data_IF_665996517250
#
_entry.id   IF_665996517250
#
_cell.length_a   1.000
_cell.length_b   1.000
_cell.length_c   1.000
_cell.angle_alpha   90.00
_cell.angle_beta   90.00
_cell.angle_gamma   90.00
#
_symmetry.space_group_name_H-M   'P 1'
#
loop_
_entity.id
_entity.type
_entity.pdbx_description
1 polymer ?
#
# COMPACT_ATOMS: atom_id res chain seq x y z
N UNK A 1 20.78 1.20 -4.93
CA UNK A 1 20.43 1.13 -3.66
C UNK A 1 19.07 0.68 -3.35
N UNK A 2 18.12 1.01 -3.67
CA UNK A 2 16.45 1.24 -3.73
C UNK A 2 15.92 2.56 -3.42
N UNK A 3 16.64 3.45 -3.50
CA UNK A 3 16.52 4.98 -2.75
C UNK A 3 16.21 5.60 -3.84
N UNK A 4 14.94 6.45 -3.87
CA UNK A 4 14.18 6.91 -5.15
C UNK A 4 15.51 8.21 -5.32
N UNK A 5 16.11 7.96 -6.45
CA UNK A 5 16.64 9.18 -7.26
C UNK A 5 15.85 10.23 -7.65
N UNK A 6 14.70 10.27 -7.53
CA UNK A 6 14.22 11.40 -9.47
C UNK A 6 12.96 11.98 -7.87
N UNK A 7 12.62 13.00 -8.40
CA UNK A 7 10.94 13.13 -7.73
C UNK A 7 9.90 12.83 -7.56
N UNK A 8 9.36 11.63 -7.44
CA UNK A 8 8.66 10.14 -7.19
C UNK A 8 7.00 11.01 -6.77
N UNK A 9 7.63 11.20 -5.90
CA UNK A 9 6.07 12.44 -5.21
C UNK A 9 5.39 13.51 -6.05
N UNK A 10 6.02 14.26 -6.82
CA UNK A 10 5.29 15.12 -7.84
C UNK A 10 4.64 14.64 -8.81
N UNK A 11 5.66 13.24 -9.56
CA UNK A 11 4.90 12.56 -10.00
C UNK A 11 3.52 12.01 -9.92
N UNK A 12 3.68 11.76 -8.52
CA UNK A 12 2.28 10.80 -7.82
C UNK A 12 1.33 11.53 -7.39
N UNK A 13 1.42 12.77 -7.31
CA UNK A 13 0.60 14.28 -6.89
C UNK A 13 0.01 14.31 -8.51
N UNK A 14 0.56 14.64 -9.21
CA UNK A 14 0.46 14.65 -10.49
C UNK A 14 -1.02 13.97 -11.09
N UNK A 15 -0.48 12.68 -10.91
CA UNK A 15 -1.52 11.46 -11.70
C UNK A 15 -2.60 11.22 -10.52
N UNK A 16 -3.01 11.71 -9.28
CA UNK A 16 -3.76 11.68 -8.30
C UNK A 16 -4.45 12.83 -8.72
N UNK A 17 -3.86 14.10 -8.66
CA UNK A 17 -5.01 15.06 -9.15
C UNK A 17 -5.82 14.91 -10.75
N UNK A 18 -4.91 14.32 -11.23
CA UNK A 18 -5.61 14.33 -12.75
C UNK A 18 -6.79 12.97 -12.77
N UNK A 19 -6.69 11.98 -11.58
CA UNK A 19 -8.03 11.53 -11.58
C UNK A 19 -8.90 11.99 -10.50
N UNK A 20 -8.58 12.87 -9.65
CA UNK A 20 -9.71 13.65 -9.21
C UNK A 20 -10.05 14.96 -10.23
N UNK A 21 -9.96 15.28 -10.80
CA UNK A 21 -10.53 16.55 -12.07
C UNK A 21 -11.16 15.47 -12.70
N UNK A 22 -11.19 14.38 -13.21
CA UNK A 22 -11.95 13.87 -13.92
C UNK A 22 -13.19 12.52 -13.41
N UNK A 23 -13.40 13.04 -11.51
CA UNK A 23 -14.02 12.47 -11.23
C UNK A 23 -13.74 10.96 -11.29
N UNK A 24 -12.76 10.12 -11.22
CA UNK A 24 -12.64 8.74 -11.45
C UNK A 24 -12.55 8.34 -9.94
N UNK A 25 -13.39 7.16 -10.29
CA UNK A 25 -13.54 5.99 -8.97
C UNK A 25 -12.06 6.09 -7.88
N UNK A 26 -12.48 5.75 -6.83
CA UNK A 26 -11.17 6.05 -5.92
C UNK A 26 -9.91 4.59 -5.79
N UNK A 27 -10.65 3.45 -6.67
CA UNK A 27 -10.10 2.38 -6.36
C UNK A 27 -9.75 2.41 -8.91
N UNK A 28 -9.87 3.80 -9.49
CA UNK A 28 -9.90 3.09 -10.62
C UNK A 28 -8.13 3.04 -11.12
N UNK A 29 -7.04 3.57 -10.57
CA UNK A 29 -5.85 3.48 -10.42
C UNK A 29 -5.43 2.94 -8.71
N UNK A 30 -4.52 2.36 -8.48
CA UNK A 30 -3.70 2.25 -7.27
C UNK A 30 -2.63 1.66 -7.88
N UNK A 31 -1.15 2.02 -6.82
CA UNK A 31 0.21 2.12 -7.28
C UNK A 31 0.92 1.28 -5.69
N UNK A 32 1.36 0.09 -6.38
CA UNK A 32 2.03 -0.90 -4.93
C UNK A 32 3.22 -0.91 -5.04
N UNK A 33 3.92 -0.60 -3.85
CA UNK A 33 5.74 -0.46 -3.74
C UNK A 33 5.82 -1.83 -3.20
N UNK A 34 6.45 -2.87 -3.53
CA UNK A 34 7.24 -4.20 -3.05
C UNK A 34 8.93 -3.55 -2.93
N UNK A 35 9.14 -3.65 -1.52
CA UNK A 35 10.11 -3.87 -1.28
C UNK A 35 11.46 -4.87 -1.50
N UNK A 36 11.95 -5.23 -2.04
CA UNK A 36 12.80 -6.12 -1.49
C UNK A 36 14.01 -6.01 -1.41
N UNK A 37 14.67 -7.02 0.03
CA UNK A 37 15.83 -6.98 0.52
C UNK A 37 15.51 -6.06 2.12
N UNK A 38 16.73 -5.77 2.25
CA UNK A 38 16.31 -4.98 3.64
C UNK A 38 17.46 -3.59 4.06
N UNK A 39 17.20 -2.62 3.19
CA UNK A 39 17.84 -1.58 2.88
C UNK A 39 17.08 -0.51 4.12
N UNK A 40 17.39 0.22 4.65
CA UNK A 40 16.61 0.88 5.61
C UNK A 40 16.14 2.23 5.13
N UNK A 41 16.83 3.03 4.01
CA UNK A 41 16.27 3.97 3.82
C UNK A 41 15.59 3.56 2.54
N UNK A 42 16.00 2.72 1.82
CA UNK A 42 14.49 2.38 0.88
C UNK A 42 12.90 1.71 1.59
N UNK A 43 13.17 1.46 2.90
CA UNK A 43 12.15 1.35 3.77
C UNK A 43 11.70 2.53 4.26
N UNK A 44 12.16 3.24 4.45
CA UNK A 44 11.71 4.93 5.44
C UNK A 44 11.29 5.53 3.75
N UNK A 45 11.84 5.89 3.06
CA UNK A 45 11.61 6.37 1.80
C UNK A 45 10.02 5.69 0.98
N UNK A 46 9.91 4.49 1.23
CA UNK A 46 8.73 3.82 0.60
C UNK A 46 7.39 4.00 1.59
N UNK A 47 7.99 4.10 2.79
CA UNK A 47 6.92 4.58 3.99
C UNK A 47 6.44 5.68 3.81
N UNK A 48 7.64 6.88 3.93
CA UNK A 48 7.02 8.13 3.30
C UNK A 48 6.32 8.52 2.66
N UNK A 49 6.98 7.88 1.58
CA UNK A 49 5.81 7.77 -0.16
C UNK A 49 4.24 7.42 0.30
N UNK A 50 4.05 6.75 0.92
CA UNK A 50 2.52 5.94 1.58
C UNK A 50 1.54 6.59 2.11
N UNK A 51 2.40 7.21 3.44
CA UNK A 51 1.69 8.10 4.40
C UNK A 51 2.06 9.81 4.38
N UNK A 52 2.53 10.44 3.37
CA UNK A 52 3.30 11.69 3.47
C UNK A 52 2.18 12.40 2.11
N UNK A 53 2.31 11.33 1.39
CA UNK A 53 1.17 11.97 -0.19
C UNK A 53 -0.04 12.64 0.13
N UNK A 54 -0.21 12.40 0.58
CA UNK A 54 -1.59 13.51 1.74
C UNK A 54 -1.31 14.52 2.17
N UNK A 55 -0.51 14.08 3.05
CA UNK A 55 0.39 15.86 3.88
C UNK A 55 0.60 16.52 2.81
N UNK A 56 1.44 16.27 1.93
CA UNK A 56 2.16 17.41 1.15
C UNK A 56 1.34 18.24 0.30
N UNK A 57 -0.01 18.46 0.32
CA UNK A 57 -1.08 18.83 -0.63
C UNK A 57 -2.15 19.39 0.21
N UNK A 58 -2.44 20.45 0.20
CA UNK A 58 -3.36 21.53 0.87
C UNK A 58 -4.63 21.04 0.61
N UNK A 59 -5.55 20.21 1.32
CA UNK A 59 -6.97 19.66 0.89
C UNK A 59 -6.70 18.18 1.07
N UNK A 60 -5.52 17.61 0.77
CA UNK A 60 -4.82 16.06 0.39
C UNK A 60 -5.42 15.94 -1.04
N UNK A 61 -4.47 14.55 -1.08
CA UNK A 61 -5.21 14.10 -2.46
C UNK A 61 -5.76 12.26 -2.44
N UNK A 62 -6.45 11.60 -3.41
CA UNK A 62 -6.84 10.69 -3.19
C UNK A 62 -5.79 9.76 -2.68
N UNK A 63 -5.86 8.63 -1.92
CA UNK A 63 -5.53 7.40 -1.06
C UNK A 63 -5.06 6.18 -2.69
N UNK A 64 -3.97 6.31 -3.35
CA UNK A 64 -3.63 5.20 -4.16
C UNK A 64 -2.08 4.82 -3.67
N UNK A 65 -1.75 5.23 -3.28
CA UNK A 65 -0.42 4.20 -2.97
C UNK A 65 -0.32 3.30 -1.79
N UNK A 66 0.49 2.29 -1.54
CA UNK A 66 0.73 1.52 -0.78
C UNK A 66 1.74 0.93 -0.93
N UNK A 67 2.54 0.53 0.53
CA UNK A 67 3.89 -0.12 0.74
C UNK A 67 3.87 -1.39 1.33
N UNK A 68 4.45 -2.02 0.68
CA UNK A 68 4.53 -3.55 1.68
C UNK A 68 6.19 -3.89 1.00
N UNK A 69 6.40 -4.79 2.20
CA UNK A 69 8.25 -5.49 2.44
C UNK A 69 8.08 -6.56 2.17
N UNK A 70 9.25 -6.94 1.92
CA UNK A 70 9.45 -8.69 1.92
C UNK A 70 10.34 -8.04 3.50
N UNK A 71 9.82 -9.56 4.71
CA UNK A 71 10.41 -9.42 5.87
C UNK A 71 9.69 -8.64 6.83
N UNK A 72 8.11 -8.79 7.18
CA UNK A 72 7.54 -8.68 8.50
C UNK A 72 7.89 -9.66 9.38
N UNK A 73 7.84 -11.21 8.96
CA UNK A 73 7.97 -12.31 9.20
C UNK A 73 9.27 -13.17 9.76
N UNK A 74 10.12 -12.53 9.84
CA UNK A 74 11.54 -13.67 9.76
C UNK A 74 11.58 -14.98 9.09
N UNK A 75 10.52 -15.19 8.24
CA UNK A 75 10.66 -16.12 7.05
C UNK A 75 10.30 -15.87 6.07
N UNK A 76 11.76 -16.15 5.39
CA UNK A 76 11.78 -15.66 4.15
C UNK A 76 10.96 -15.90 2.54
N UNK A 77 9.22 -16.07 3.11
CA UNK A 77 8.29 -16.35 2.25
C UNK A 77 7.36 -16.02 2.25
N UNK A 78 6.82 -15.32 1.24
CA UNK A 78 5.47 -14.71 0.63
C UNK A 78 4.75 -15.25 0.85
N UNK A 79 3.62 -15.35 2.33
CA UNK A 79 2.47 -15.97 2.60
C UNK A 79 1.92 -15.27 1.03
N UNK A 80 0.54 -16.18 1.25
CA UNK A 80 -0.77 -15.99 0.56
C UNK A 80 -1.19 -14.72 0.86
N UNK A 81 -1.11 -14.37 2.36
CA UNK A 81 -1.42 -12.64 2.39
C UNK A 81 -0.99 -11.59 2.07
N UNK A 82 0.43 -12.03 2.17
CA UNK A 82 1.23 -11.27 1.60
C UNK A 82 0.72 -10.84 0.28
N UNK A 83 0.91 -12.10 -0.58
CA UNK A 83 0.81 -11.73 -2.27
C UNK A 83 -0.63 -10.66 -2.57
N UNK A 84 -1.56 -11.10 -1.57
CA UNK A 84 -3.28 -10.27 -1.59
C UNK A 84 -2.88 -9.40 -1.59
N UNK A 85 -1.97 -8.89 -0.52
CA UNK A 85 -1.61 -7.46 -0.29
C UNK A 85 -1.13 -6.57 -1.67
N UNK A 86 0.43 -7.51 -1.52
CA UNK A 86 0.77 -6.71 -3.14
C UNK A 86 0.30 -6.47 -4.35
N UNK A 87 -0.82 -7.24 -4.71
CA UNK A 87 -2.04 -7.39 -6.10
C UNK A 87 -2.43 -6.30 -5.70
N UNK A 88 -3.88 -6.40 -4.44
CA UNK A 88 -4.54 -5.48 -4.16
C UNK A 88 -4.93 -4.46 -3.40
N UNK A 89 -3.53 -4.04 -2.74
CA UNK A 89 -3.25 -3.21 -1.74
C UNK A 89 -4.05 -1.48 -1.84
N UNK A 90 -3.25 -1.41 -2.86
CA UNK A 90 -3.63 -0.36 -3.61
C UNK A 90 -5.16 0.38 -4.61
N UNK A 91 -5.53 -0.59 -4.72
CA UNK A 91 -6.54 -1.02 -5.18
C UNK A 91 -8.15 -0.90 -4.40
N UNK A 92 -8.00 -2.20 -3.62
CA UNK A 92 -8.65 -2.50 -2.81
C UNK A 92 -8.57 -2.06 -1.13
N UNK A 93 -9.32 -1.30 -0.98
CA UNK A 93 -8.78 -0.30 0.75
C UNK A 93 -9.31 -1.48 1.64
N UNK A 94 -10.33 -2.65 1.50
CA UNK A 94 -11.01 -3.26 2.56
C UNK A 94 -10.10 -4.64 2.63
N UNK A 95 -9.19 -4.72 1.53
CA UNK A 95 -8.19 -5.82 1.62
C UNK A 95 -6.43 -5.15 2.23
N UNK A 96 -6.35 -4.25 2.39
CA UNK A 96 -5.16 -3.37 2.83
C UNK A 96 -5.36 -3.00 4.22
N UNK A 97 -6.47 -2.73 4.89
CA UNK A 97 -6.91 -3.56 6.24
C UNK A 97 -6.53 -3.94 7.02
N UNK A 98 -5.97 -5.43 6.18
CA UNK A 98 -6.13 -6.60 6.73
C UNK A 98 -4.74 -6.56 7.67
N UNK A 99 -4.14 -7.12 8.35
CA UNK A 99 -2.69 -7.66 8.38
C UNK A 99 -2.09 -8.70 7.86
N UNK A 100 -1.13 -8.54 7.23
CA UNK A 100 -0.76 -9.74 6.66
C UNK A 100 -0.21 -10.85 7.34
N UNK A 101 -1.09 -11.07 8.95
CA UNK A 101 -0.78 -12.17 9.75
C UNK A 101 -2.14 -12.84 9.02
N UNK A 102 -2.05 -14.10 8.50
CA UNK A 102 -3.81 -14.67 7.75
C UNK A 102 -4.87 -15.19 8.36
N UNK A 103 -5.28 -14.19 9.49
CA UNK A 103 -6.08 -14.53 10.75
C UNK A 103 -7.62 -13.82 9.86
N UNK A 104 -7.21 -14.12 8.99
CA UNK A 104 -9.42 -14.32 8.33
C UNK A 104 -9.84 -14.37 10.21
N UNK A 105 -10.58 -13.59 10.55
CA UNK A 105 -11.77 -13.17 11.12
C UNK A 105 -12.81 -14.34 10.60
N UNK A 106 -12.71 -15.69 11.05
CA UNK A 106 -13.52 -17.25 11.19
C UNK A 106 -14.66 -16.05 12.38
N UNK A 107 -15.83 -16.03 12.01
CA UNK A 107 -17.19 -15.54 12.94
C UNK A 107 -17.31 -16.81 13.37
N UNK A 108 -16.67 -16.75 14.87
CA UNK A 108 -17.27 -17.99 15.56
C UNK A 108 -19.13 -17.44 15.64
N UNK A 109 -19.76 -17.93 15.11
CA UNK A 109 -21.30 -17.96 14.78
C UNK A 109 -21.54 -19.27 14.03
N UNK A 110 -21.34 -20.59 14.41
CA UNK A 110 -22.18 -21.57 14.46
C UNK A 110 -21.35 -22.61 15.38
N UNK A 111 -22.29 -23.63 15.80
CA UNK A 111 -22.45 -24.54 16.67
C UNK A 111 -21.74 -24.55 18.29
N UNK A 112 -22.84 -24.25 18.91
CA UNK A 112 -23.30 -24.25 20.05
C UNK A 112 -24.18 -26.06 19.69
N UNK A 113 -23.71 -27.09 20.71
CA UNK A 113 -24.95 -28.13 20.59
C UNK A 113 -26.33 -28.02 20.65
#
# INVERSE_FOLDING_TARGET
DGVPSDDVETVLINAAKKLDKIDAPPYQVGIQFFQVGNEEGAREALKELDDGLAELVEGGVRDMVDTVTWNKGGDNTLSASNILKVVLGAVVKRLDRRRASGESRRSARHLAP
#
